data_IF_385393719641
#
_entry.id   IF_385393719641
#
_cell.length_a   1.000
_cell.length_b   1.000
_cell.length_c   1.000
_cell.angle_alpha   90.00
_cell.angle_beta   90.00
_cell.angle_gamma   90.00
#
_symmetry.space_group_name_H-M   'P 1'
#
loop_
_entity.id
_entity.type
_entity.pdbx_description
1 polymer ?
#
# COMPACT_ATOMS: atom_id res chain seq x y z
N UNK A 1 -10.64 -17.64 -6.52
CA UNK A 1 -10.65 -17.14 -5.59
C UNK A 1 -9.30 -16.96 -5.15
N UNK A 2 -8.75 -16.03 -4.59
CA UNK A 2 -7.23 -15.92 -4.18
C UNK A 2 -6.86 -16.80 -3.05
N UNK A 3 -5.67 -17.42 -3.01
CA UNK A 3 -5.96 -18.54 -2.11
C UNK A 3 -4.31 -17.33 -0.50
N UNK A 4 -5.51 -16.41 -0.12
CA UNK A 4 -5.21 -15.87 1.00
C UNK A 4 -4.45 -16.46 2.22
N UNK A 5 -4.36 -17.73 2.06
CA UNK A 5 -3.54 -18.98 2.97
C UNK A 5 -1.59 -18.48 2.66
N UNK A 6 -1.94 -18.13 1.23
CA UNK A 6 -0.22 -17.81 0.61
C UNK A 6 0.07 -16.39 1.37
N UNK A 7 -0.73 -15.28 1.77
CA UNK A 7 -0.23 -14.05 2.32
C UNK A 7 -0.02 -14.56 3.87
N UNK A 8 -0.45 -15.28 4.36
CA UNK A 8 -0.51 -15.44 5.87
C UNK A 8 0.65 -16.44 6.46
N UNK A 9 0.43 -18.10 5.47
CA UNK A 9 1.08 -19.01 5.69
C UNK A 9 2.55 -19.41 5.21
N UNK A 10 2.22 -19.25 3.87
CA UNK A 10 3.73 -19.58 3.02
C UNK A 10 4.22 -18.39 1.58
N UNK A 11 4.43 -19.09 0.52
CA UNK A 11 4.89 -18.62 -0.54
C UNK A 11 6.16 -17.35 0.29
N UNK A 12 6.46 -16.82 -0.62
CA UNK A 12 7.08 -15.28 -0.52
C UNK A 12 6.87 -14.95 0.40
N UNK A 13 5.94 -14.79 1.52
CA UNK A 13 5.91 -14.47 2.66
C UNK A 13 5.85 -15.45 4.01
N UNK A 14 5.78 -16.66 3.47
CA UNK A 14 6.32 -17.78 4.78
C UNK A 14 7.37 -17.20 6.05
N UNK A 15 8.01 -17.06 5.38
CA UNK A 15 9.96 -16.68 6.04
C UNK A 15 10.08 -15.24 5.68
N UNK A 16 8.93 -14.53 5.24
CA UNK A 16 9.13 -12.72 5.49
C UNK A 16 8.50 -12.05 6.44
N UNK A 17 9.30 -10.92 6.06
CA UNK A 17 8.25 -9.73 7.31
C UNK A 17 6.78 -9.83 7.71
N UNK A 18 5.95 -10.64 7.08
CA UNK A 18 4.62 -11.06 7.13
C UNK A 18 4.29 -11.53 8.05
N UNK A 19 5.28 -12.68 8.39
CA UNK A 19 4.86 -13.97 9.32
C UNK A 19 5.09 -13.43 10.34
N UNK A 20 6.20 -12.41 10.86
CA UNK A 20 6.22 -11.35 11.89
C UNK A 20 5.80 -10.46 12.53
N UNK A 21 4.76 -9.53 10.89
CA UNK A 21 3.90 -8.37 11.01
C UNK A 21 2.48 -9.08 9.93
N UNK A 22 1.82 -9.77 11.05
CA UNK A 22 0.53 -10.12 10.26
C UNK A 22 -0.26 -8.61 9.51
N UNK A 23 -0.08 -7.04 10.21
CA UNK A 23 -0.85 -5.65 9.95
C UNK A 23 -0.49 -5.26 8.68
N UNK A 24 0.88 -5.94 8.44
CA UNK A 24 1.47 -5.51 7.33
C UNK A 24 1.28 -6.04 5.52
N UNK A 25 0.40 -7.13 6.09
CA UNK A 25 -0.24 -7.73 4.81
C UNK A 25 -1.10 -6.99 3.70
N UNK A 26 -1.07 -6.91 2.26
CA UNK A 26 -2.02 -6.51 1.71
C UNK A 26 -3.75 -6.54 2.34
N UNK A 27 -4.19 -5.65 2.14
CA UNK A 27 -5.35 -5.23 2.89
C UNK A 27 -6.67 -5.56 2.14
N UNK A 28 -7.44 -6.62 1.87
CA UNK A 28 -8.73 -6.54 0.86
C UNK A 28 -9.85 -7.26 1.80
N UNK A 29 -10.87 -6.74 1.94
CA UNK A 29 -12.24 -7.05 2.71
C UNK A 29 -13.02 -8.10 2.00
N UNK A 30 -13.53 -9.09 2.52
CA UNK A 30 -14.35 -10.97 2.18
C UNK A 30 -12.94 -11.24 1.34
N UNK A 31 -11.93 -10.67 1.54
CA UNK A 31 -11.01 -11.71 1.15
C UNK A 31 -10.70 -12.20 -0.45
N UNK A 32 -11.23 -11.55 -1.31
CA UNK A 32 -11.38 -11.94 -2.69
C UNK A 32 -11.71 -10.70 -3.91
N UNK A 33 -11.39 -10.76 -5.34
CA UNK A 33 -11.91 -9.43 -6.18
C UNK A 33 -13.24 -9.79 -5.84
N UNK A 34 -13.86 -8.14 -6.55
CA UNK A 34 -14.71 -8.27 -7.24
C UNK A 34 -15.05 -8.69 -8.74
N UNK A 35 -15.80 -9.25 -9.05
CA UNK A 35 -16.23 -9.97 -10.61
C UNK A 35 -16.50 -9.18 -11.49
N UNK A 36 -17.08 -7.57 -11.01
CA UNK A 36 -17.38 -6.57 -11.88
C UNK A 36 -16.43 -5.91 -12.47
N UNK A 37 -15.38 -5.77 -11.52
CA UNK A 37 -13.72 -4.83 -12.56
C UNK A 37 -12.86 -5.67 -12.37
N UNK A 38 -11.73 -4.97 -12.85
CA UNK A 38 -10.54 -5.76 -13.25
C UNK A 38 -9.90 -5.69 -11.51
N UNK A 39 -8.64 -6.45 -11.38
CA UNK A 39 -8.22 -6.38 -10.10
C UNK A 39 -7.19 -5.22 -10.02
N UNK A 40 -7.78 -4.87 -8.64
CA UNK A 40 -7.25 -3.10 -8.78
C UNK A 40 -6.51 -3.27 -7.06
N UNK A 41 -5.16 -2.97 -7.69
CA UNK A 41 -4.18 -3.17 -6.20
C UNK A 41 -4.00 -1.32 -5.90
N UNK A 42 -4.34 -1.04 -5.02
CA UNK A 42 -3.98 0.29 -4.86
C UNK A 42 -2.33 0.56 -3.89
N UNK A 43 -1.33 0.78 -3.84
CA UNK A 43 0.01 0.99 -2.97
C UNK A 43 0.26 2.39 -2.42
N UNK A 44 0.08 2.30 -1.13
CA UNK A 44 0.65 3.95 -0.72
C UNK A 44 2.18 3.65 -0.08
N UNK A 45 2.76 5.06 0.44
CA UNK A 45 3.67 4.99 0.80
C UNK A 45 4.53 5.11 1.74
N UNK A 46 3.56 4.46 3.06
CA UNK A 46 4.25 4.17 4.30
C UNK A 46 3.25 4.00 5.53
N UNK A 47 2.82 3.27 6.39
CA UNK A 47 2.32 4.59 7.67
C UNK A 47 3.38 5.57 8.39
N UNK A 48 1.95 6.35 8.98
CA UNK A 48 2.79 7.29 9.84
C UNK A 48 2.12 7.39 11.23
N UNK A 49 3.54 6.97 11.75
CA UNK A 49 2.97 7.21 13.60
C UNK A 49 3.08 8.56 14.45
N UNK A 50 3.51 9.59 14.03
CA UNK A 50 4.10 10.77 14.67
C UNK A 50 5.18 10.55 15.02
N UNK A 51 5.68 11.81 16.08
CA UNK A 51 6.96 12.71 16.20
C UNK A 51 7.05 12.16 17.27
N UNK A 52 6.67 11.68 18.43
CA UNK A 52 7.28 10.80 19.81
C UNK A 52 6.90 9.84 19.37
N UNK A 53 7.64 9.21 18.67
CA UNK A 53 8.02 7.49 18.49
C UNK A 53 9.48 7.20 19.56
N UNK A 54 9.62 6.03 20.06
CA UNK A 54 10.63 5.47 20.51
C UNK A 54 11.48 5.05 19.26
N UNK A 55 12.92 4.89 19.38
CA UNK A 55 13.92 4.95 18.47
C UNK A 55 14.15 3.42 18.11
N UNK A 56 13.44 2.50 18.17
CA UNK A 56 13.25 1.59 17.91
C UNK A 56 12.51 1.17 16.35
N UNK A 57 11.46 2.26 16.29
CA UNK A 57 10.86 3.12 15.18
C UNK A 57 12.09 3.89 14.02
N UNK A 58 12.75 3.79 14.27
CA UNK A 58 14.19 4.91 13.70
C UNK A 58 15.23 3.78 13.42
N UNK A 59 15.57 2.80 14.06
CA UNK A 59 16.22 1.87 13.15
C UNK A 59 15.77 0.67 12.39
N UNK A 60 16.09 0.52 11.31
CA UNK A 60 15.32 -0.24 10.38
C UNK A 60 15.66 -1.82 10.81
N UNK A 61 16.93 -1.91 10.97
CA UNK A 61 17.29 -3.16 11.27
C UNK A 61 16.43 -3.55 12.97
N UNK A 62 16.29 -3.01 13.80
CA UNK A 62 15.76 -3.18 14.92
C UNK A 62 14.19 -3.58 14.57
N UNK A 63 13.62 -2.56 13.40
CA UNK A 63 12.23 -2.76 13.08
C UNK A 63 12.02 -4.22 12.17
N UNK A 64 12.94 -4.26 11.50
CA UNK A 64 12.30 -5.64 10.43
C UNK A 64 12.93 -6.74 11.54
N UNK A 65 13.45 -7.13 12.62
CA UNK A 65 13.43 -8.01 13.45
C UNK A 65 12.56 -8.44 14.03
N UNK A 66 11.53 -7.88 14.15
CA UNK A 66 10.48 -7.95 14.77
C UNK A 66 9.98 -8.69 16.21
N UNK A 67 10.76 -8.63 17.04
CA UNK A 67 10.60 -9.14 17.83
C UNK A 67 10.49 -8.25 19.48
N UNK A 68 10.71 -6.58 19.31
CA UNK A 68 10.14 -6.04 20.33
C UNK A 68 9.07 -5.72 20.66
N UNK A 69 8.38 -5.87 21.73
CA UNK A 69 6.51 -5.91 22.34
C UNK A 69 6.12 -4.90 22.03
N UNK A 70 6.87 -3.72 22.18
CA UNK A 70 6.11 -2.21 21.66
C UNK A 70 5.72 -2.21 20.28
N UNK A 71 6.99 -2.33 18.95
CA UNK A 71 6.37 -2.30 17.98
C UNK A 71 5.45 -3.54 17.38
N UNK A 72 5.00 -5.00 18.15
CA UNK A 72 3.71 -5.48 18.31
C UNK A 72 2.65 -4.98 18.53
N UNK A 73 2.67 -4.19 19.64
CA UNK A 73 1.48 -2.94 20.22
C UNK A 73 0.95 -2.11 19.30
N UNK A 74 2.13 -1.58 18.61
CA UNK A 74 1.61 -0.32 17.98
C UNK A 74 1.16 -0.90 16.67
N UNK A 75 1.26 -2.08 15.91
CA UNK A 75 0.98 -2.35 14.87
C UNK A 75 -0.62 -3.00 15.32
N UNK A 76 -0.92 -3.27 16.36
CA UNK A 76 -2.13 -3.61 17.05
C UNK A 76 -3.21 -2.55 17.02
N UNK A 77 -2.92 -1.10 17.25
CA UNK A 77 -3.33 -0.09 17.26
C UNK A 77 -3.47 0.00 15.88
N UNK A 78 -2.45 0.46 14.56
CA UNK A 78 -2.66 0.93 13.47
C UNK A 78 -3.58 -0.29 13.06
N UNK A 79 -4.18 -1.41 13.58
CA UNK A 79 -5.23 -2.34 12.74
C UNK A 79 -6.52 -1.71 12.95
N UNK A 80 -6.49 -1.22 14.19
CA UNK A 80 -7.82 -0.30 15.03
C UNK A 80 -8.21 0.65 14.08
N UNK A 81 -6.80 1.57 13.17
CA UNK A 81 -6.86 2.60 12.65
C UNK A 81 -7.47 2.08 11.12
N UNK A 82 -7.00 1.08 10.85
CA UNK A 82 -7.32 0.55 9.62
C UNK A 82 -9.37 0.36 9.69
N UNK A 83 -9.71 -0.05 10.38
CA UNK A 83 -11.15 -0.36 10.91
C UNK A 83 -12.03 0.58 10.79
N UNK A 84 -11.54 1.84 11.04
CA UNK A 84 -11.47 3.34 11.57
C UNK A 84 -11.71 4.36 9.89
N UNK A 85 -11.92 3.87 8.92
CA UNK A 85 -10.52 4.29 7.62
C UNK A 85 -11.72 5.32 6.82
N UNK A 86 -12.44 5.84 7.31
CA UNK A 86 -13.70 6.97 7.64
C UNK A 86 -12.99 8.21 8.14
N UNK A 87 -11.91 8.27 9.06
CA UNK A 87 -11.13 9.45 9.47
C UNK A 87 -10.37 10.17 8.63
N UNK A 88 -9.96 8.48 7.67
CA UNK A 88 -8.42 9.34 6.75
C UNK A 88 -9.08 9.87 5.39
N UNK A 89 -8.56 11.20 5.01
CA UNK A 89 -8.79 11.85 3.90
C UNK A 89 -8.73 11.16 2.44
N UNK A 90 -7.10 10.25 2.92
CA UNK A 90 -6.42 9.62 1.40
C UNK A 90 -7.84 8.52 1.55
N UNK A 91 -8.04 7.53 2.25
CA UNK A 91 -9.23 6.81 1.63
C UNK A 91 -10.47 7.07 1.45
N UNK A 92 -11.16 8.40 2.08
CA UNK A 92 -12.29 8.74 1.07
C UNK A 92 -12.26 9.25 0.15
N UNK A 93 -11.15 10.02 0.04
CA UNK A 93 -11.14 11.11 -1.64
C UNK A 93 -10.76 9.40 -2.69
N UNK A 94 -9.71 8.53 -2.72
CA UNK A 94 -10.31 7.23 -3.64
C UNK A 94 -11.33 6.83 -3.68
N UNK A 95 -11.97 5.96 -2.83
CA UNK A 95 -13.45 5.69 -2.59
C UNK A 95 -14.43 6.59 -3.72
N UNK A 96 -14.34 7.61 -3.33
CA UNK A 96 -15.39 8.64 -3.67
C UNK A 96 -15.15 8.21 -5.48
N UNK A 97 -13.78 8.89 -6.22
CA UNK A 97 -13.59 8.39 -7.20
C UNK A 97 -14.06 7.06 -7.81
N UNK A 98 -13.99 6.24 -6.86
CA UNK A 98 -14.07 4.48 -7.52
C UNK A 98 -15.56 5.13 -7.68
N UNK A 99 -16.56 5.04 -6.54
CA UNK A 99 -17.70 5.50 -6.62
C UNK A 99 -18.27 5.77 -7.72
N UNK A 100 -17.86 7.55 -8.03
CA UNK A 100 -18.29 7.99 -9.59
C UNK A 100 -17.68 7.16 -10.56
N UNK A 101 -16.38 6.65 -11.02
CA UNK A 101 -16.43 5.89 -12.11
C UNK A 101 -17.04 4.57 -12.60
N UNK A 102 -17.11 3.89 -11.36
CA UNK A 102 -17.94 2.52 -11.88
C UNK A 102 -19.79 2.76 -11.26
N UNK A 103 -19.91 3.80 -10.64
CA UNK A 103 -21.71 4.00 -10.56
C UNK A 103 -21.66 2.62 -8.94
N UNK A 104 -20.90 2.78 -8.15
CA UNK A 104 -21.25 1.67 -7.30
C UNK A 104 -21.61 2.82 -5.97
N UNK A 105 -21.98 2.08 -4.77
CA UNK A 105 -21.45 2.10 -2.95
C UNK A 105 -20.72 2.06 -2.51
N UNK A 106 -19.32 1.26 -2.55
CA UNK A 106 -18.73 0.97 -1.56
C UNK A 106 -18.17 2.26 -0.57
N UNK A 107 -18.46 1.47 0.81
CA UNK A 107 -18.11 2.33 2.06
C UNK A 107 -16.70 2.18 2.20
N UNK A 108 -15.82 1.56 1.58
CA UNK A 108 -14.56 1.48 1.64
C UNK A 108 -13.66 0.80 0.43
N UNK A 109 -12.36 1.69 0.28
CA UNK A 109 -11.84 1.15 -0.72
C UNK A 109 -11.21 -0.58 -1.23
N UNK A 110 -11.20 -1.25 0.03
CA UNK A 110 -11.17 -2.13 0.65
C UNK A 110 -12.32 -3.37 0.15
N UNK A 111 -13.31 -2.61 -0.47
CA UNK A 111 -14.41 -3.51 -0.61
C UNK A 111 -14.07 -3.73 -2.37
N UNK A 112 -13.47 -3.42 -2.83
CA UNK A 112 -13.53 -2.97 -4.84
C UNK A 112 -12.08 -3.46 -4.69
N UNK A 113 -10.64 -3.12 -4.20
CA UNK A 113 -9.42 -3.00 -4.59
C UNK A 113 -8.60 -3.48 -3.13
N UNK A 114 -7.59 -4.47 -3.32
CA UNK A 114 -6.11 -4.33 -2.42
C UNK A 114 -5.59 -3.56 -1.84
N UNK A 115 -5.64 -2.84 -0.83
CA UNK A 115 -4.46 -1.85 -0.41
C UNK A 115 -3.29 -2.27 0.30
N UNK A 116 -2.34 -1.74 0.22
CA UNK A 116 -0.63 -2.21 0.51
C UNK A 116 -0.11 -0.79 1.03
N UNK A 117 1.00 -0.63 1.90
CA UNK A 117 1.58 0.13 1.90
C UNK A 117 3.22 -0.15 1.48
N UNK A 118 3.58 0.44 0.86
CA UNK A 118 4.95 -0.15 -0.21
C UNK A 118 6.16 -0.10 0.89
N UNK A 119 6.37 0.76 1.48
CA UNK A 119 6.97 0.81 3.00
C UNK A 119 6.48 0.27 4.17
N UNK A 120 7.84 -0.69 4.52
CA UNK A 120 6.97 -1.37 5.60
C UNK A 120 7.30 -1.09 6.99
N UNK A 121 8.28 -0.31 7.14
CA UNK A 121 8.44 0.92 8.45
C UNK A 121 7.80 1.77 7.96
N UNK A 122 7.08 2.04 9.47
CA UNK A 122 6.31 3.26 9.32
C UNK A 122 7.02 4.72 9.36
N UNK A 123 6.65 5.72 8.34
CA UNK A 123 7.57 6.90 8.56
C UNK A 123 7.50 7.71 10.42
N UNK A 124 8.51 8.04 10.35
CA UNK A 124 8.78 8.64 12.15
C UNK A 124 8.95 9.94 11.99
N UNK A 125 9.02 10.29 10.85
CA UNK A 125 9.41 12.22 10.97
C UNK A 125 8.14 12.68 10.14
N UNK A 126 7.78 14.01 10.98
CA UNK A 126 6.87 15.03 10.29
C UNK A 126 6.67 15.48 8.98
N UNK A 127 5.65 15.95 8.55
CA UNK A 127 5.43 16.23 6.95
C UNK A 127 5.89 16.04 5.93
N UNK A 128 5.68 16.56 4.91
CA UNK A 128 5.79 16.63 3.50
C UNK A 128 7.26 15.87 3.04
N UNK A 129 6.72 14.64 2.75
CA UNK A 129 8.66 13.53 2.17
C UNK A 129 8.60 12.99 3.40
N UNK A 130 7.87 12.61 4.54
CA UNK A 130 8.48 12.01 5.93
C UNK A 130 9.12 10.52 5.33
N UNK A 131 8.53 9.55 4.71
CA UNK A 131 9.13 8.67 4.84
C UNK A 131 10.93 8.84 3.56
N UNK A 132 10.55 9.79 2.75
CA UNK A 132 12.33 10.00 1.70
C UNK A 132 13.52 10.38 2.94
N UNK A 133 12.88 11.17 3.88
CA UNK A 133 13.97 11.62 4.92
C UNK A 133 14.93 10.23 5.66
N UNK A 134 13.98 9.68 6.10
CA UNK A 134 14.27 8.81 6.50
C UNK A 134 14.25 7.11 6.50
N UNK A 135 14.17 7.35 4.83
CA UNK A 135 14.10 6.00 3.95
C UNK A 135 15.68 5.22 4.06
N UNK A 136 16.07 4.53 4.42
CA UNK A 136 17.67 3.51 4.50
C UNK A 136 17.40 2.83 2.86
N UNK A 137 18.46 2.02 2.88
CA UNK A 137 18.85 0.92 1.60
C UNK A 137 17.99 -0.82 1.91
N UNK A 138 17.97 -0.50 3.18
CA UNK A 138 17.05 -1.84 4.20
C UNK A 138 15.90 -1.74 3.99
N UNK A 139 15.04 -0.78 4.16
CA UNK A 139 13.81 -0.40 3.58
C UNK A 139 13.74 -0.53 2.21
N UNK A 140 14.34 -0.13 1.17
CA UNK A 140 13.84 0.24 -0.08
C UNK A 140 14.18 -1.49 -0.83
N UNK A 141 14.80 -2.16 0.01
CA UNK A 141 15.67 -3.67 -0.61
C UNK A 141 14.19 -4.72 0.04
N UNK A 142 13.85 -4.60 1.43
CA UNK A 142 12.36 -5.22 1.99
C UNK A 142 11.13 -4.88 1.39
N UNK A 143 11.17 -3.61 0.93
CA UNK A 143 9.92 -3.13 0.30
C UNK A 143 9.68 -3.55 -0.94
N UNK A 144 10.78 -3.55 -1.73
CA UNK A 144 10.57 -4.03 -3.35
C UNK A 144 10.70 -5.29 -3.54
N UNK A 145 11.28 -6.53 -2.39
CA UNK A 145 11.58 -7.80 -2.55
C UNK A 145 9.62 -8.29 -2.41
N UNK A 146 8.75 -7.50 -0.91
CA UNK A 146 7.91 -8.13 -0.51
C UNK A 146 6.99 -7.61 -1.52
N UNK A 147 7.17 -6.28 -2.19
CA UNK A 147 5.71 -6.23 -3.51
C UNK A 147 5.76 -6.95 -4.69
N UNK A 148 6.74 -6.86 -4.67
CA UNK A 148 7.63 -8.19 -6.37
C UNK A 148 6.59 -9.06 -5.93
N UNK A 149 6.71 -9.59 -4.91
CA UNK A 149 6.15 -10.91 -4.53
C UNK A 149 4.56 -11.42 -3.93
N UNK A 150 3.81 -9.65 -3.50
CA UNK A 150 2.72 -9.42 -3.33
C UNK A 150 1.37 -9.73 -4.69
N UNK A 151 2.51 -9.04 -6.27
CA UNK A 151 1.86 -8.96 -7.15
C UNK A 151 1.96 -10.31 -7.73
N UNK A 152 2.65 -11.26 -7.43
CA UNK A 152 2.98 -12.49 -8.16
C UNK A 152 2.09 -13.51 -7.19
N UNK A 153 1.65 -12.91 -6.31
CA UNK A 153 0.72 -13.86 -5.36
C UNK A 153 -0.71 -13.23 -5.40
N UNK A 154 -0.89 -12.53 -5.62
CA UNK A 154 -2.44 -11.65 -6.02
C UNK A 154 -2.77 -11.50 -7.59
N UNK A 155 -1.71 -11.42 -8.19
CA UNK A 155 -1.67 -10.90 -9.96
C UNK A 155 -2.78 -10.19 -10.04
N UNK A 156 -2.70 -8.71 -9.71
CA UNK A 156 -3.50 -7.83 -9.96
C UNK A 156 -3.42 -7.61 -11.19
N UNK A 157 -4.49 -6.78 -12.06
CA UNK A 157 -4.64 -6.41 -13.41
C UNK A 157 -3.97 -5.19 -13.12
N UNK A 158 -4.05 -3.81 -12.45
CA UNK A 158 -3.32 -2.74 -12.68
C UNK A 158 -3.27 -2.91 -10.70
N UNK A 159 -2.00 -2.04 -11.09
CA UNK A 159 -1.36 -1.48 -9.47
C UNK A 159 -0.94 0.17 -9.81
N UNK A 160 -1.60 0.79 -8.68
CA UNK A 160 -1.32 2.33 -8.62
C UNK A 160 -0.90 2.58 -7.57
N UNK A 161 -0.10 3.30 -7.57
CA UNK A 161 0.54 3.58 -6.30
C UNK A 161 -0.06 4.85 -6.02
N UNK A 162 0.03 5.72 -4.88
CA UNK A 162 -0.84 6.88 -4.12
C UNK A 162 0.38 7.77 -3.81
N UNK A 163 1.73 7.62 -4.29
CA UNK A 163 2.79 7.99 -3.73
C UNK A 163 3.97 7.75 -5.04
N UNK A 164 3.77 9.56 -5.72
CA UNK A 164 5.04 9.35 -6.76
C UNK A 164 6.57 8.59 -6.58
N UNK A 165 6.73 8.74 -4.90
CA UNK A 165 8.01 8.51 -4.40
C UNK A 165 8.06 6.96 -4.26
N UNK A 166 7.13 6.41 -3.47
CA UNK A 166 7.22 5.03 -3.56
C UNK A 166 7.40 3.98 -5.05
N UNK A 167 6.17 4.74 -5.89
CA UNK A 167 6.48 4.24 -7.74
C UNK A 167 7.88 4.68 -8.07
N UNK A 168 8.70 5.63 -7.90
CA UNK A 168 9.98 5.71 -8.58
C UNK A 168 10.93 4.81 -7.83
N UNK A 169 11.01 4.49 -6.05
CA UNK A 169 11.62 3.58 -5.71
C UNK A 169 11.55 2.06 -6.03
N UNK A 170 10.40 1.56 -6.63
CA UNK A 170 9.68 -0.01 -6.38
C UNK A 170 10.05 0.13 -8.12
N UNK A 171 10.46 0.74 -8.58
CA UNK A 171 10.67 0.93 -10.55
C UNK A 171 12.03 0.97 -10.39
N UNK A 172 12.84 1.44 -10.07
CA UNK A 172 14.55 1.17 -9.55
C UNK A 172 15.18 0.13 -8.66
N UNK A 173 13.90 -0.34 -8.00
CA UNK A 173 14.39 -1.92 -7.49
C UNK A 173 14.02 -2.70 -8.30
N UNK A 174 12.82 -3.03 -8.86
CA UNK A 174 12.48 -3.78 -10.06
C UNK A 174 13.42 -3.54 -11.19
N UNK A 175 13.94 -2.87 -11.44
CA UNK A 175 15.06 -2.69 -13.04
C UNK A 175 16.53 -3.52 -12.28
N UNK A 176 16.45 -2.90 -11.07
CA UNK A 176 17.98 -3.60 -10.31
C UNK A 176 17.86 -4.86 -10.13
N UNK A 177 16.76 -5.59 -9.97
CA UNK A 177 16.89 -6.87 -9.77
C UNK A 177 15.92 -7.71 -11.37
N UNK A 178 16.08 -7.49 -12.41
CA UNK A 178 15.58 -7.60 -13.21
C UNK A 178 14.01 -8.25 -13.34
N UNK A 179 13.23 -7.07 -12.09
CA UNK A 179 12.08 -8.05 -12.17
C UNK A 179 11.34 -7.58 -13.17
N UNK A 180 10.13 -8.57 -13.90
CA UNK A 180 8.95 -8.24 -15.12
C UNK A 180 8.21 -9.04 -14.70
N UNK A 181 7.16 -7.95 -15.39
CA UNK A 181 5.71 -8.05 -14.97
C UNK A 181 4.83 -7.65 -15.94
N UNK A 182 3.62 -8.61 -16.28
CA UNK A 182 2.55 -7.96 -17.22
C UNK A 182 1.39 -6.92 -16.93
N UNK A 183 1.75 -6.88 -15.44
CA UNK A 183 0.67 -5.81 -14.56
C UNK A 183 1.05 -4.42 -14.95
N UNK A 184 -0.07 -3.68 -15.25
CA UNK A 184 0.13 -2.42 -15.40
C UNK A 184 0.45 -1.62 -13.72
N UNK A 185 1.63 -0.83 -13.85
CA UNK A 185 2.41 -0.08 -13.07
C UNK A 185 1.81 1.25 -13.49
N UNK A 186 1.02 2.11 -12.57
CA UNK A 186 1.54 3.42 -12.52
C UNK A 186 1.43 4.21 -11.29
N UNK A 187 1.07 5.67 -11.27
CA UNK A 187 1.10 5.72 -9.78
C UNK A 187 0.09 7.78 -10.26
N UNK A 188 -0.29 8.08 -9.00
CA UNK A 188 -1.33 9.45 -8.70
C UNK A 188 -0.23 10.10 -7.49
N UNK A 189 -0.27 11.36 -7.73
CA UNK A 189 0.11 12.17 -6.36
C UNK A 189 -0.65 11.96 -5.28
N UNK A 190 -0.21 11.95 -3.96
CA UNK A 190 -0.76 11.42 -2.71
C UNK A 190 -2.04 12.30 -2.29
N UNK A 191 -3.04 11.24 -1.84
CA UNK A 191 -4.29 11.80 -1.76
C UNK A 191 -4.53 12.70 -0.96
N UNK A 192 -3.90 12.94 0.46
CA UNK A 192 -4.04 14.09 1.35
C UNK A 192 -3.80 15.36 0.46
N UNK A 193 -2.96 15.42 -0.19
CA UNK A 193 -2.94 16.74 -0.79
C UNK A 193 -4.34 17.54 -1.06
N UNK A 194 -4.22 18.54 -0.49
CA UNK A 194 -5.56 19.79 -0.31
C UNK A 194 -6.20 19.45 -1.74
N UNK A 195 -5.64 20.22 -3.04
CA UNK A 195 -5.88 20.07 -4.13
C UNK A 195 -6.06 18.81 -4.77
N UNK A 196 -5.80 17.65 -4.43
CA UNK A 196 -5.86 16.70 -5.76
C UNK A 196 -6.84 16.59 -6.25
N UNK A 197 -7.42 16.95 -6.65
CA UNK A 197 -8.99 16.75 -7.44
C UNK A 197 -8.72 17.24 -8.50
N UNK A 198 -7.70 18.61 -8.39
CA UNK A 198 -7.36 19.35 -9.33
C UNK A 198 -6.04 19.60 -10.31
N UNK A 199 -5.18 18.92 -9.61
CA UNK A 199 -4.00 18.59 -10.13
C UNK A 199 -3.88 17.11 -11.25
N UNK A 200 -3.89 17.32 -11.95
CA UNK A 200 -3.30 16.59 -13.66
C UNK A 200 -3.38 15.38 -13.15
N UNK A 201 -2.13 15.03 -12.18
CA UNK A 201 -1.43 13.53 -11.85
C UNK A 201 -2.00 13.33 -9.93
N UNK A 202 -3.02 14.09 -9.47
CA UNK A 202 -4.03 13.32 -8.93
C UNK A 202 -5.07 12.59 -8.75
N UNK A 203 -6.95 13.46 -8.37
CA UNK A 203 -7.54 12.39 -8.68
C UNK A 203 -8.18 12.16 -10.66
N UNK A 204 -8.00 14.12 -11.44
CA UNK A 204 -8.08 13.45 -12.43
C UNK A 204 -7.58 12.09 -13.33
N UNK A 205 -5.50 12.18 -12.64
CA UNK A 205 -5.22 10.65 -13.46
C UNK A 205 -5.90 9.73 -12.43
N UNK A 206 -6.32 9.37 -11.36
CA UNK A 206 -6.65 8.48 -10.88
C UNK A 206 -8.25 7.96 -11.70
N UNK A 207 -8.45 9.02 -12.02
CA UNK A 207 -10.16 8.59 -12.60
C UNK A 207 -10.03 7.92 -14.27
N UNK A 208 -8.98 8.69 -14.81
CA UNK A 208 -8.41 8.08 -15.75
C UNK A 208 -7.79 6.80 -16.04
N UNK A 209 -7.02 6.65 -15.11
CA UNK A 209 -6.12 4.82 -15.29
C UNK A 209 -7.64 4.33 -14.69
N UNK A 210 -8.33 4.38 -13.42
CA UNK A 210 -9.56 3.73 -13.29
C UNK A 210 -10.89 3.47 -14.80
N UNK A 211 -10.70 4.38 -15.19
CA UNK A 211 -11.87 3.93 -16.37
C UNK A 211 -11.07 3.10 -17.48
N UNK A 212 -9.82 3.35 -17.86
CA UNK A 212 -8.89 2.70 -19.14
C UNK A 212 -8.65 1.11 -18.87
N UNK A 213 -8.57 0.53 -17.14
CA UNK A 213 -7.76 -0.42 -16.81
C UNK A 213 -8.41 -1.36 -15.66
N UNK A 214 -9.21 -0.49 -15.25
CA UNK A 214 -10.27 -1.00 -14.13
C UNK A 214 -11.81 -1.39 -14.44
N UNK A 215 -12.21 -0.53 -14.48
CA UNK A 215 -13.83 -0.79 -15.35
C UNK A 215 -13.49 -1.78 -16.47
N UNK A 216 -14.46 -2.81 -16.37
CA UNK A 216 -14.71 -3.55 -17.72
C UNK A 216 -15.80 -3.48 -18.56
#
# INVERSE_FOLDING_TARGET
MIDYSNIGKGGIVKEGIFNRFEILKPALLDNYWSDKHSKLMIVAESNYLGDDVDCVFKDPNLWYQGDDSRIKQLLKDQEKKVSNWKYYKTFTKLCKVMNEVANIDCKSVYEEAVFYDYFLRPATVKGTKSFEKDCTQLDRDVAGTALCGVIDILKPDIVIFASKYAHDEFAKYSESVGYNTNVRIDYVNHPVMRNWYEVENGGPKFEKLLKEYWIK
#
